data_IF_631213474444
#
_entry.id   IF_631213474444
#
_cell.length_a   1.000
_cell.length_b   1.000
_cell.length_c   1.000
_cell.angle_alpha   90.00
_cell.angle_beta   90.00
_cell.angle_gamma   90.00
#
_symmetry.space_group_name_H-M   'P 1'
#
loop_
_entity.id
_entity.type
_entity.pdbx_description
1 polymer ?
#
# COMPACT_ATOMS: atom_id res chain seq x y z
N UNK A 1 -21.84 6.73 4.01
CA UNK A 1 -21.20 7.20 3.43
C UNK A 1 -20.53 5.94 1.96
N UNK A 2 -20.72 6.47 0.67
CA UNK A 2 -19.98 5.55 -0.01
C UNK A 2 -18.29 5.99 -0.44
N UNK A 3 -17.33 5.23 -0.29
CA UNK A 3 -15.96 5.73 -0.84
C UNK A 3 -15.32 4.68 -2.02
N UNK A 4 -14.75 5.38 -2.87
CA UNK A 4 -14.32 4.50 -4.27
C UNK A 4 -12.70 4.78 -3.76
N UNK A 5 -12.44 3.03 -4.00
CA UNK A 5 -10.99 3.00 -3.63
C UNK A 5 -10.27 2.70 -5.31
N UNK A 6 -9.19 2.89 -5.80
CA UNK A 6 -8.33 2.35 -7.17
C UNK A 6 -7.51 1.91 -6.37
N UNK A 7 -7.03 0.71 -6.66
CA UNK A 7 -6.46 -0.49 -6.32
C UNK A 7 -5.75 -1.35 -7.56
N UNK A 8 -4.51 -0.91 -7.44
CA UNK A 8 -3.58 -1.46 -8.65
C UNK A 8 -2.82 -2.96 -7.86
N UNK A 9 -2.79 -4.33 -8.74
CA UNK A 9 -1.87 -5.40 -8.01
C UNK A 9 -1.00 -5.60 -9.36
N UNK A 10 0.23 -5.52 -8.68
CA UNK A 10 1.18 -6.46 -9.37
C UNK A 10 1.65 -7.73 -8.67
N UNK A 11 2.10 -8.35 -10.00
CA UNK A 11 2.70 -9.87 -9.29
C UNK A 11 4.19 -9.73 -9.69
N UNK A 12 4.95 -10.60 -8.20
CA UNK A 12 6.46 -10.06 -8.17
C UNK A 12 7.09 -11.34 -9.04
N UNK A 13 8.30 -10.94 -9.38
CA UNK A 13 9.14 -12.01 -9.51
C UNK A 13 8.80 -13.76 -8.88
N UNK A 14 8.95 -13.54 -7.35
CA UNK A 14 9.03 -14.43 -6.97
C UNK A 14 7.59 -14.99 -6.79
N UNK A 15 6.72 -15.67 -7.39
CA UNK A 15 5.00 -15.81 -7.41
C UNK A 15 4.31 -14.92 -5.76
N UNK A 16 4.75 -13.57 -5.55
CA UNK A 16 4.63 -12.74 -4.79
C UNK A 16 3.47 -11.80 -5.31
N UNK A 17 2.70 -11.07 -4.32
CA UNK A 17 1.77 -10.19 -5.19
C UNK A 17 1.74 -9.18 -4.17
N UNK A 18 1.77 -7.88 -4.67
CA UNK A 18 2.06 -6.57 -3.64
C UNK A 18 0.83 -5.47 -4.75
N UNK A 19 1.01 -4.54 -3.90
CA UNK A 19 -0.32 -3.32 -4.67
C UNK A 19 -0.45 -2.30 -4.20
N UNK A 20 -1.10 -1.05 -4.46
CA UNK A 20 -1.42 0.00 -4.33
C UNK A 20 -2.80 0.82 -4.54
N UNK A 21 -3.16 1.31 -2.79
CA UNK A 21 -3.89 1.83 -2.68
C UNK A 21 -4.24 3.31 -3.07
N UNK A 22 -4.67 3.51 -3.91
CA UNK A 22 -5.17 5.13 -3.98
C UNK A 22 -6.31 5.12 -3.59
N UNK A 23 -6.38 6.56 -2.77
CA UNK A 23 -7.22 7.13 -1.94
C UNK A 23 -7.46 9.06 -1.67
N UNK A 24 -8.38 9.29 -1.13
CA UNK A 24 -8.50 10.65 -1.17
C UNK A 24 -7.50 11.40 -1.19
N UNK A 25 -6.64 11.18 0.17
CA UNK A 25 -5.62 11.44 0.92
C UNK A 25 -4.27 11.05 0.75
N UNK A 26 -4.20 9.99 -0.58
CA UNK A 26 -3.34 9.69 -1.11
C UNK A 26 -2.91 8.55 -1.33
N UNK A 27 -1.54 7.95 -1.30
CA UNK A 27 -1.15 6.27 -2.05
C UNK A 27 -0.50 5.37 -0.74
N UNK A 28 -1.50 4.29 -0.97
CA UNK A 28 -0.58 3.57 0.15
C UNK A 28 -0.25 2.36 -0.11
N UNK A 29 0.95 1.49 -0.27
CA UNK A 29 1.45 0.16 -0.66
C UNK A 29 1.01 -0.82 0.03
N UNK A 30 0.12 -1.70 -0.25
CA UNK A 30 0.40 -3.02 0.54
C UNK A 30 0.87 -4.25 0.03
N UNK A 31 1.05 -5.63 1.03
CA UNK A 31 1.99 -6.32 0.82
C UNK A 31 1.03 -7.53 1.13
N UNK A 32 -0.11 -7.27 1.62
CA UNK A 32 -1.46 -8.94 1.58
C UNK A 32 -2.39 -8.13 1.49
N UNK A 33 -3.61 -8.96 1.67
CA UNK A 33 -5.34 -8.74 1.58
C UNK A 33 -5.76 -8.12 2.79
N UNK A 34 -5.13 -8.68 3.78
CA UNK A 34 -5.35 -8.02 5.29
C UNK A 34 -5.17 -7.34 5.72
N UNK A 35 -3.38 -6.32 4.44
CA UNK A 35 -3.16 -5.38 5.06
C UNK A 35 -3.89 -4.14 4.24
N UNK A 36 -4.33 -4.81 2.96
CA UNK A 36 -4.84 -4.26 1.85
C UNK A 36 -6.74 -3.73 3.14
N UNK A 37 -7.22 -4.86 3.37
CA UNK A 37 -8.49 -4.27 3.88
C UNK A 37 -8.57 -3.50 5.23
N UNK A 38 -7.16 -3.49 5.79
CA UNK A 38 -6.93 -2.77 7.66
C UNK A 38 -6.80 -0.97 7.10
N UNK A 39 -6.21 -1.42 5.40
CA UNK A 39 -6.26 0.32 5.02
C UNK A 39 -7.30 1.11 4.76
N UNK A 40 -8.35 0.28 3.71
CA UNK A 40 -9.21 0.40 3.66
C UNK A 40 -9.98 0.74 4.84
N UNK A 41 -10.03 0.00 5.63
CA UNK A 41 -10.98 0.05 6.73
C UNK A 41 -10.75 1.27 7.85
N UNK A 42 -9.30 1.14 8.01
CA UNK A 42 -9.06 2.73 8.60
C UNK A 42 -9.53 4.25 7.85
N UNK A 43 -9.07 4.13 6.80
CA UNK A 43 -10.01 5.29 5.49
C UNK A 43 -11.30 5.82 5.88
N UNK A 44 -12.40 4.39 6.17
CA UNK A 44 -13.83 4.39 6.73
C UNK A 44 -14.18 5.34 7.61
N UNK A 45 -12.88 5.05 7.98
CA UNK A 45 -13.40 5.06 9.89
C UNK A 45 -12.17 6.47 10.82
N UNK A 46 -11.46 6.64 10.18
CA UNK A 46 -10.54 7.73 10.17
C UNK A 46 -10.64 8.49 9.59
N UNK A 47 -10.93 9.92 9.67
CA UNK A 47 -10.51 11.24 9.33
C UNK A 47 -9.07 10.98 9.24
N UNK A 48 -8.57 10.99 7.94
CA UNK A 48 -6.85 10.85 7.61
C UNK A 48 -6.61 10.13 8.09
N UNK A 49 -5.61 9.05 7.32
CA UNK A 49 -4.59 8.17 8.09
C UNK A 49 -3.63 8.94 7.53
N UNK A 50 -2.22 9.27 7.84
CA UNK A 50 -1.17 9.52 7.51
C UNK A 50 -0.49 7.98 6.69
N UNK A 51 -0.72 8.90 5.67
CA UNK A 51 0.45 7.90 4.50
C UNK A 51 1.46 7.68 3.83
N UNK A 52 2.53 8.28 5.24
CA UNK A 52 3.97 8.62 4.91
C UNK A 52 5.26 7.38 4.86
N UNK A 53 4.66 6.57 5.44
CA UNK A 53 5.56 5.66 5.03
C UNK A 53 6.25 4.79 3.79
N UNK A 54 5.55 5.44 2.49
CA UNK A 54 6.02 4.87 1.58
C UNK A 54 7.83 5.18 0.94
N UNK A 55 8.67 5.17 2.13
CA UNK A 55 10.17 5.60 1.59
C UNK A 55 10.55 5.29 2.98
N UNK A 56 10.49 3.98 2.43
CA UNK A 56 11.29 2.75 3.71
C UNK A 56 12.24 1.48 2.71
N UNK A 57 11.76 1.45 1.80
CA UNK A 57 12.58 0.09 1.16
C UNK A 57 13.32 0.61 -0.11
N UNK A 58 13.60 1.87 -0.55
CA UNK A 58 14.73 2.38 -1.45
C UNK A 58 16.53 2.07 -0.95
N UNK A 59 16.61 1.48 -0.16
CA UNK A 59 17.84 0.56 0.16
C UNK A 59 18.88 -0.54 0.63
N UNK A 60 18.56 -1.40 -0.48
CA UNK A 60 19.25 -3.09 -0.24
C UNK A 60 20.08 -2.47 -1.08
N UNK A 61 21.51 -2.00 -0.21
CA UNK A 61 22.75 -1.89 -1.09
C UNK A 61 22.91 -3.43 -1.51
N UNK A 62 22.89 -3.87 -2.85
CA UNK A 62 23.80 -4.67 -3.41
C UNK A 62 25.29 -4.10 -3.98
N UNK A 63 26.23 -4.24 -2.58
CA UNK A 63 27.63 -4.10 -2.64
C UNK A 63 28.22 -5.56 -2.81
N UNK A 64 27.72 -6.42 -3.19
CA UNK A 64 29.07 -7.16 -3.44
C UNK A 64 30.20 -7.31 -3.58
N UNK A 65 31.25 -7.75 -2.84
CA UNK A 65 32.61 -8.12 -2.76
C UNK A 65 33.41 -8.89 -1.27
#
# INVERSE_FOLDING_TARGET
>A
MEHTFKITISADAHHSWQGVLQTESGVCSFNSELELLQKMATQVDAGEPDCSDWKKDACIDNTSL
#
